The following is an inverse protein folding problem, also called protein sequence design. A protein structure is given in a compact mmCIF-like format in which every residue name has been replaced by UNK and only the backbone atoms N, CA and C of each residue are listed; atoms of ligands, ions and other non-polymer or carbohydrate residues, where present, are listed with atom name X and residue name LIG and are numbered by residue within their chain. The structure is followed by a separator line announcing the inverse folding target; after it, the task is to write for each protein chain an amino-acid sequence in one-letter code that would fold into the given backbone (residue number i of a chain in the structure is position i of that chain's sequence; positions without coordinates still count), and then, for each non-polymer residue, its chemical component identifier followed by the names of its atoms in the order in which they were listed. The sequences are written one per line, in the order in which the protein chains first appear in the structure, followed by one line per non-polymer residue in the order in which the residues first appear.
data_IF_034801397298
#
_entry.id   IF_034801397298
#
_cell.length_a   1.000
_cell.length_b   1.000
_cell.length_c   1.000
_cell.angle_alpha   90.00
_cell.angle_beta   90.00
_cell.angle_gamma   90.00
#
_symmetry.space_group_name_H-M   'P 1'
#
loop_
_entity.id
_entity.type
_entity.pdbx_description
1 polymer ?
#
# COMPACT_ATOMS: atom_id res chain seq x y z
N UNK A 1 7.16 21.97 80.79
CA UNK A 1 6.59 21.18 79.99
C UNK A 1 6.18 22.34 78.74
N UNK A 2 6.98 22.20 77.38
CA UNK A 2 6.60 22.33 76.71
C UNK A 2 5.71 22.07 75.48
N UNK A 3 4.55 22.25 75.30
CA UNK A 3 3.83 21.33 74.53
C UNK A 3 3.79 22.21 72.76
N UNK A 4 4.96 21.62 72.42
CA UNK A 4 5.61 21.46 71.06
C UNK A 4 4.20 21.55 70.26
N UNK A 5 3.43 23.00 69.40
CA UNK A 5 2.68 22.86 68.80
C UNK A 5 2.88 22.47 67.26
N UNK A 6 3.44 21.91 66.53
CA UNK A 6 3.92 21.09 65.23
C UNK A 6 2.38 21.79 64.46
N UNK A 7 2.70 22.85 63.86
CA UNK A 7 1.86 23.26 62.85
C UNK A 7 1.66 22.06 61.72
N UNK A 8 0.53 21.37 61.86
CA UNK A 8 -0.02 20.50 60.56
C UNK A 8 0.11 21.34 59.19
N UNK A 9 1.35 21.22 58.37
CA UNK A 9 0.92 21.49 57.39
C UNK A 9 0.29 21.54 56.45
N UNK A 10 -1.24 22.40 56.11
CA UNK A 10 -2.28 22.42 55.40
C UNK A 10 -1.36 21.90 53.87
N UNK A 11 -2.07 20.52 53.11
CA UNK A 11 -1.98 20.15 51.71
C UNK A 11 -2.47 21.51 50.98
N UNK A 12 -1.17 22.21 49.58
CA UNK A 12 -2.22 22.88 49.18
C UNK A 12 -3.19 22.74 48.54
N UNK A 13 -3.97 24.23 48.54
CA UNK A 13 -5.38 24.65 48.51
C UNK A 13 -6.04 24.40 47.10
N UNK A 14 -5.53 23.87 46.05
CA UNK A 14 -5.08 23.31 44.48
C UNK A 14 -4.93 22.06 44.12
N UNK A 15 -5.10 21.07 44.56
CA UNK A 15 -4.64 19.49 44.16
C UNK A 15 -6.02 18.96 43.53
N UNK A 16 -5.97 18.29 42.26
CA UNK A 16 -6.76 17.33 41.82
C UNK A 16 -6.35 15.84 42.31
N UNK A 17 -7.15 15.53 43.30
CA UNK A 17 -7.36 13.90 43.75
C UNK A 17 -7.17 12.58 42.45
N UNK A 18 -6.08 11.78 42.72
CA UNK A 18 -5.86 11.22 41.97
C UNK A 18 -6.90 9.97 41.51
N UNK A 19 -7.04 9.36 40.47
CA UNK A 19 -8.30 7.72 40.34
C UNK A 19 -7.85 7.05 41.53
N UNK A 20 -6.34 6.86 41.86
CA UNK A 20 -6.59 5.67 43.00
C UNK A 20 -6.47 6.25 44.17
N UNK A 21 -6.65 7.74 44.57
CA UNK A 21 -7.15 8.84 45.70
C UNK A 21 -8.54 8.25 45.93
N UNK A 22 -9.10 8.89 45.15
CA UNK A 22 -10.41 8.79 44.74
C UNK A 22 -11.11 7.42 45.49
N UNK A 23 -10.45 6.08 44.52
CA UNK A 23 -10.22 4.19 44.45
C UNK A 23 -10.53 4.39 45.95
N UNK A 24 -9.56 4.74 46.95
CA UNK A 24 -8.81 4.41 48.47
C UNK A 24 -10.07 4.84 49.47
N UNK A 25 -10.85 6.68 48.68
CA UNK A 25 -11.84 7.04 49.38
C UNK A 25 -13.38 5.97 49.50
N UNK A 26 -13.29 5.33 48.27
CA UNK A 26 -14.70 4.57 48.03
C UNK A 26 -14.31 3.14 48.97
N UNK A 27 -13.26 2.90 48.57
CA UNK A 27 -13.17 1.28 49.41
C UNK A 27 -12.94 1.50 50.94
N UNK A 28 -12.67 2.47 51.26
CA UNK A 28 -12.97 2.56 52.79
C UNK A 28 -14.08 2.76 53.44
N UNK A 29 -14.85 3.67 52.49
CA UNK A 29 -16.16 3.66 52.89
C UNK A 29 -16.75 2.38 52.55
N UNK A 30 -16.95 1.75 52.08
CA UNK A 30 -17.57 0.33 51.85
C UNK A 30 -16.85 -0.59 53.11
N UNK A 31 -15.84 -0.24 53.65
CA UNK A 31 -15.17 -1.09 55.05
C UNK A 31 -15.66 -0.23 55.93
N UNK A 32 -16.75 0.35 56.03
CA UNK A 32 -17.71 0.92 57.14
C UNK A 32 -16.72 2.14 57.50
N UNK A 33 -15.75 2.96 57.30
CA UNK A 33 -15.24 3.91 58.13
C UNK A 33 -15.90 4.89 57.63
N UNK A 34 -15.69 6.47 58.67
CA UNK A 34 -17.00 7.16 58.89
C UNK A 34 -16.11 7.92 58.00
N UNK A 35 -16.42 8.98 56.99
CA UNK A 35 -15.61 9.81 56.54
C UNK A 35 -14.64 10.62 56.78
N UNK A 36 -14.86 10.99 58.26
CA UNK A 36 -14.16 12.01 59.94
C UNK A 36 -12.97 11.03 59.50
N UNK A 37 -13.04 9.33 59.61
CA UNK A 37 -11.88 8.66 60.00
C UNK A 37 -11.03 8.64 58.65
N UNK A 38 -12.02 8.71 57.36
CA UNK A 38 -10.97 8.71 56.14
C UNK A 38 -10.59 9.61 55.71
N UNK A 39 -10.88 11.29 56.65
CA UNK A 39 -10.15 12.13 55.91
C UNK A 39 -9.03 12.34 57.29
N UNK A 40 -8.86 12.33 57.89
CA UNK A 40 -7.99 11.71 58.89
C UNK A 40 -6.74 10.78 58.17
N UNK A 41 -7.13 9.73 58.04
CA UNK A 41 -6.64 8.17 57.36
C UNK A 41 -5.27 8.88 56.48
N UNK A 42 -6.43 9.35 55.08
CA UNK A 42 -5.77 9.94 53.89
C UNK A 42 -5.46 11.18 54.03
N UNK A 43 -5.25 12.39 55.69
CA UNK A 43 -4.86 13.53 55.11
C UNK A 43 -6.06 14.34 53.96
N UNK A 44 -6.99 14.31 53.26
CA UNK A 44 -7.81 14.70 53.04
C UNK A 44 -8.85 15.45 53.44
N UNK A 45 -9.58 16.57 53.12
CA UNK A 45 -10.50 17.35 53.29
C UNK A 45 -11.28 16.48 53.56
N UNK A 46 -12.53 16.56 54.65
CA UNK A 46 -13.83 15.77 55.02
C UNK A 46 -14.80 16.23 53.88
N UNK A 47 -14.79 17.38 53.03
CA UNK A 47 -15.98 17.73 52.11
C UNK A 47 -15.72 16.84 51.05
N UNK A 48 -14.49 16.88 50.64
CA UNK A 48 -13.58 15.99 49.40
C UNK A 48 -14.40 14.67 49.25
N UNK A 49 -13.89 13.88 50.44
CA UNK A 49 -14.12 12.45 50.99
C UNK A 49 -15.46 12.46 50.98
N UNK A 50 -16.59 12.97 51.62
CA UNK A 50 -17.95 13.46 51.51
C UNK A 50 -18.45 13.66 49.84
N UNK A 51 -17.82 14.06 49.15
CA UNK A 51 -18.64 15.17 47.77
C UNK A 51 -17.93 13.80 46.70
N UNK A 52 -17.08 13.08 46.84
CA UNK A 52 -16.20 11.57 46.24
C UNK A 52 -17.21 10.18 46.58
N UNK A 53 -17.92 10.30 47.77
CA UNK A 53 -18.51 9.34 48.33
C UNK A 53 -20.04 9.65 48.20
N UNK A 54 -20.64 10.80 47.52
CA UNK A 54 -21.86 10.82 46.85
C UNK A 54 -21.56 10.98 45.61
N UNK A 55 -20.78 11.36 44.87
CA UNK A 55 -19.99 11.06 43.65
C UNK A 55 -20.35 9.72 42.84
N UNK A 56 -19.86 8.85 43.66
CA UNK A 56 -19.96 7.41 43.56
C UNK A 56 -21.52 6.64 43.76
N UNK A 57 -21.96 7.19 44.83
CA UNK A 57 -22.87 6.46 44.68
C UNK A 57 -23.98 7.07 43.70
N UNK A 58 -23.91 8.32 43.08
CA UNK A 58 -24.74 8.14 41.96
C UNK A 58 -23.91 7.83 39.76
N UNK A 59 -22.64 7.77 40.03
CA UNK A 59 -22.05 7.41 38.88
C UNK A 59 -21.32 6.37 38.75
N UNK A 60 -21.33 5.68 40.31
CA UNK A 60 -20.83 4.40 39.97
C UNK A 60 -19.02 4.12 39.98
N UNK A 61 -18.65 5.34 39.46
CA UNK A 61 -17.33 5.17 39.10
C UNK A 61 -16.10 5.99 39.49
N UNK A 62 -15.16 5.99 40.23
CA UNK A 62 -14.05 6.72 41.58
C UNK A 62 -13.24 7.58 40.04
N UNK A 63 -13.06 7.69 38.71
CA UNK A 63 -12.87 7.86 37.72
C UNK A 63 -12.81 9.46 37.59
N UNK A 64 -11.92 10.48 37.57
CA UNK A 64 -12.46 11.60 37.07
C UNK A 64 -12.97 11.74 35.69
N UNK A 65 -13.59 12.86 35.81
CA UNK A 65 -14.76 13.09 34.49
C UNK A 65 -13.37 14.06 33.97
N UNK A 66 -13.80 13.63 32.53
CA UNK A 66 -12.99 14.70 31.28
C UNK A 66 -13.55 15.68 31.75
N UNK A 67 -12.79 17.14 31.58
CA UNK A 67 -13.32 18.50 31.79
C UNK A 67 -14.38 18.62 30.33
N UNK A 68 -15.77 19.29 29.95
CA UNK A 68 -15.71 19.76 28.36
C UNK A 68 -14.75 20.08 27.92
N UNK A 69 -14.63 20.25 26.76
CA UNK A 69 -13.84 20.88 25.81
C UNK A 69 -14.64 22.36 25.31
N UNK A 70 -14.08 23.54 24.87
CA UNK A 70 -14.85 23.80 24.19
C UNK A 70 -15.79 23.07 22.85
N UNK A 71 -16.84 23.48 22.36
CA UNK A 71 -17.87 23.35 21.33
C UNK A 71 -17.25 23.28 20.06
N UNK A 72 -17.51 22.24 19.30
CA UNK A 72 -16.37 22.19 18.27
C UNK A 72 -17.57 23.36 17.16
N UNK A 73 -16.81 23.82 16.33
CA UNK A 73 -17.26 24.51 15.16
C UNK A 73 -17.95 24.42 14.40
N UNK A 74 -17.73 22.94 13.74
CA UNK A 74 -18.43 22.06 12.79
C UNK A 74 -19.39 21.03 13.75
N UNK A 75 -20.67 21.60 12.95
CA UNK A 75 -21.49 20.14 13.35
C UNK A 75 -21.59 18.58 12.75
N UNK A 76 -22.36 17.89 13.50
CA UNK A 76 -22.25 16.41 13.22
C UNK A 76 -22.58 16.37 11.28
N UNK A 77 -23.56 17.14 11.00
CA UNK A 77 -24.20 17.19 10.03
C UNK A 77 -23.17 18.01 8.99
N UNK A 78 -22.33 18.92 9.01
CA UNK A 78 -21.38 19.63 8.20
C UNK A 78 -20.54 19.18 7.97
N UNK A 79 -19.76 18.24 8.93
CA UNK A 79 -18.88 17.28 8.50
C UNK A 79 -19.37 16.05 7.70
N UNK A 80 -20.11 15.69 7.75
CA UNK A 80 -20.87 14.58 6.90
C UNK A 80 -20.82 15.09 5.48
N UNK A 81 -21.77 16.04 5.26
CA UNK A 81 -21.63 16.87 4.43
C UNK A 81 -20.15 17.00 3.34
N UNK A 82 -19.57 17.22 4.25
CA UNK A 82 -17.99 18.01 4.06
C UNK A 82 -17.12 16.45 3.64
N UNK A 83 -17.46 15.56 3.98
CA UNK A 83 -16.92 14.00 3.74
C UNK A 83 -17.64 13.69 2.36
N UNK A 84 -19.17 13.66 2.47
CA UNK A 84 -19.80 13.86 0.90
C UNK A 84 -19.57 14.43 -0.21
N UNK A 85 -19.12 15.51 0.08
CA UNK A 85 -18.63 16.57 -1.07
C UNK A 85 -17.32 15.31 -1.43
N UNK A 86 -16.00 15.39 -0.44
CA UNK A 86 -14.73 14.29 -1.17
C UNK A 86 -14.93 13.51 -1.66
N UNK A 87 -16.05 12.72 -1.42
CA UNK A 87 -16.42 11.60 -2.08
C UNK A 87 -17.01 11.68 -2.95
N UNK A 88 -17.57 12.52 -3.61
CA UNK A 88 -18.15 13.12 -5.20
C UNK A 88 -17.00 13.80 -5.85
N UNK A 89 -15.98 14.16 -5.20
CA UNK A 89 -15.22 15.11 -6.21
C UNK A 89 -13.40 15.06 -5.30
N UNK A 90 -13.31 13.96 -5.50
CA UNK A 90 -11.84 13.64 -4.80
C UNK A 90 -10.77 14.20 -4.81
N UNK A 91 -10.83 13.98 -6.05
CA UNK A 91 -9.25 15.16 -6.77
C UNK A 91 -9.53 16.79 -6.84
N UNK A 92 -10.72 17.00 -6.32
CA UNK A 92 -10.14 18.39 -5.35
C UNK A 92 -9.79 19.01 -4.49
N UNK A 93 -9.39 19.97 -4.31
CA UNK A 93 -8.48 20.79 -3.46
C UNK A 93 -9.61 20.76 -1.95
N UNK A 94 -8.63 20.71 -1.06
CA UNK A 94 -9.38 21.17 0.29
C UNK A 94 -9.56 22.91 0.24
N UNK A 95 -9.44 23.68 -0.28
CA UNK A 95 -10.19 25.13 -0.68
C UNK A 95 -11.43 25.01 -0.97
N UNK A 96 -11.52 24.17 -2.09
CA UNK A 96 -13.18 24.10 -2.97
C UNK A 96 -14.23 23.05 -1.96
N UNK A 97 -13.87 22.45 -1.11
CA UNK A 97 -14.24 21.62 -0.02
C UNK A 97 -14.48 22.77 0.91
N UNK A 98 -13.78 23.46 1.64
CA UNK A 98 -13.84 24.63 2.30
C UNK A 98 -14.95 26.05 2.04
N UNK A 99 -14.86 25.90 0.36
CA UNK A 99 -15.62 27.09 0.14
C UNK A 99 -17.24 27.08 -0.11
N UNK A 100 -17.45 25.11 -0.56
CA UNK A 100 -18.26 24.70 -0.17
C UNK A 100 -19.07 24.76 0.70
N UNK A 101 -18.70 24.55 2.50
CA UNK A 101 -18.86 25.18 3.75
C UNK A 101 -19.31 26.02 3.83
N UNK A 102 -18.48 27.24 3.25
CA UNK A 102 -18.72 28.66 3.02
C UNK A 102 -20.17 28.97 2.99
N UNK A 103 -20.67 28.50 1.48
CA UNK A 103 -21.29 29.28 0.72
C UNK A 103 -22.71 28.23 1.99
N UNK A 104 -22.76 27.25 2.30
CA UNK A 104 -23.55 26.74 2.93
C UNK A 104 -23.46 27.15 4.64
N UNK A 105 -22.76 28.63 4.41
CA UNK A 105 -22.75 29.50 5.79
C UNK A 105 -21.90 29.19 6.77
N UNK A 106 -20.92 28.12 6.52
CA UNK A 106 -19.76 27.62 7.71
C UNK A 106 -18.76 28.00 7.34
N UNK A 107 -18.20 29.42 7.78
CA UNK A 107 -17.00 30.34 7.55
C UNK A 107 -15.87 29.35 8.55
N UNK A 108 -14.76 28.31 7.82
CA UNK A 108 -13.95 27.80 8.65
C UNK A 108 -12.68 27.81 7.78
N UNK A 109 -11.73 27.60 8.77
CA UNK A 109 -10.31 27.95 7.71
C UNK A 109 -10.09 26.40 7.07
N UNK A 110 -9.18 26.40 6.10
CA UNK A 110 -8.63 25.74 5.73
C UNK A 110 -7.78 24.58 6.43
N UNK A 111 -7.57 24.72 7.06
CA UNK A 111 -6.49 23.91 8.26
C UNK A 111 -7.67 23.13 9.03
N UNK A 112 -8.88 23.95 9.48
CA UNK A 112 -9.85 23.38 9.91
C UNK A 112 -10.32 21.89 9.05
N UNK A 113 -10.89 22.33 8.13
CA UNK A 113 -11.33 21.37 6.50
C UNK A 113 -9.97 20.17 6.76
N UNK A 114 -9.00 20.24 7.36
CA UNK A 114 -8.10 19.27 6.63
C UNK A 114 -8.25 18.44 8.08
N UNK A 115 -7.63 19.16 9.28
CA UNK A 115 -7.79 18.44 10.24
C UNK A 115 -9.03 17.31 10.49
N UNK A 116 -10.47 17.97 9.71
CA UNK A 116 -11.63 16.84 10.10
C UNK A 116 -11.57 16.15 9.01
N UNK A 117 -10.89 16.34 7.97
CA UNK A 117 -10.85 15.10 6.68
C UNK A 117 -10.05 13.96 7.16
N UNK A 118 -8.75 14.61 7.67
CA UNK A 118 -8.02 13.02 8.22
C UNK A 118 -8.09 12.34 9.60
N UNK A 119 -8.79 13.37 10.56
CA UNK A 119 -9.33 12.28 11.68
C UNK A 119 -10.69 11.43 11.30
N UNK A 120 -11.40 11.61 9.81
CA UNK A 120 -12.09 11.00 9.20
C UNK A 120 -11.49 9.85 8.14
N UNK A 121 -10.10 9.83 8.21
CA UNK A 121 -9.58 9.06 7.20
C UNK A 121 -9.31 9.09 5.55
N UNK A 122 -9.36 10.48 5.25
CA UNK A 122 -9.34 11.39 4.10
C UNK A 122 -7.88 11.84 3.95
N UNK A 123 -7.50 11.60 2.95
CA UNK A 123 -5.81 11.87 2.54
C UNK A 123 -5.90 12.39 1.29
N UNK A 124 -4.55 13.38 0.72
CA UNK A 124 -4.04 13.84 -0.49
C UNK A 124 -2.94 12.57 -1.01
N UNK A 125 -3.21 11.94 -2.20
CA UNK A 125 -2.18 11.26 -2.95
C UNK A 125 -2.15 12.10 -3.77
N UNK A 126 -0.75 12.00 -4.11
CA UNK A 126 0.15 12.42 -5.67
C UNK A 126 -0.27 10.89 -6.62
N UNK A 127 -0.74 11.30 -7.50
CA UNK A 127 -0.54 10.12 -8.64
C UNK A 127 0.11 9.83 -9.10
N UNK A 128 0.70 8.47 -9.22
CA UNK A 128 1.65 8.01 -9.92
C UNK A 128 1.39 8.42 -11.23
N UNK A 129 2.83 8.80 -11.86
CA UNK A 129 2.31 9.07 -13.37
C UNK A 129 3.25 8.05 -13.66
N UNK A 130 1.75 7.14 -14.17
CA UNK A 130 2.62 5.68 -15.17
C UNK A 130 2.71 6.89 -16.42
N UNK A 131 3.89 6.31 -16.92
CA UNK A 131 4.35 6.87 -18.20
C UNK A 131 3.20 5.92 -19.51
N UNK A 132 1.98 6.21 -19.57
CA UNK A 132 1.53 5.30 -20.71
C UNK A 132 1.83 5.18 -21.94
N UNK A 133 3.14 4.14 -22.11
CA UNK A 133 3.78 3.35 -23.35
C UNK A 133 2.83 2.36 -24.04
N UNK A 134 1.96 2.82 -24.28
CA UNK A 134 0.57 1.78 -25.08
C UNK A 134 1.30 2.62 -26.12
N UNK A 135 2.16 2.49 -26.93
CA UNK A 135 2.29 2.60 -28.51
C UNK A 135 0.74 1.87 -29.38
N UNK A 136 0.13 2.74 -30.00
CA UNK A 136 -0.62 2.79 -30.57
C UNK A 136 -1.13 1.61 -31.82
N UNK A 137 -0.72 0.05 -31.23
CA UNK A 137 -0.62 -1.33 -31.81
C UNK A 137 -2.07 -1.76 -32.44
N UNK A 138 -2.31 -2.05 -33.11
CA UNK A 138 -4.03 -2.37 -33.60
C UNK A 138 -3.62 -4.13 -33.12
N UNK A 139 -4.65 -4.64 -33.16
CA UNK A 139 -5.10 -6.13 -32.61
C UNK A 139 -3.57 -7.12 -33.70
N UNK A 140 -4.03 -6.91 -35.01
CA UNK A 140 -3.26 -7.23 -35.94
C UNK A 140 -1.84 -7.47 -35.89
N UNK A 141 -1.75 -5.44 -35.29
CA UNK A 141 0.26 -5.43 -35.10
C UNK A 141 0.37 -6.54 -33.60
N UNK A 142 -0.21 -6.89 -32.67
CA UNK A 142 0.10 -7.77 -31.62
C UNK A 142 0.14 -8.94 -32.36
N UNK A 143 -0.56 -9.68 -33.17
CA UNK A 143 -0.30 -10.98 -33.75
C UNK A 143 0.97 -10.91 -34.38
N UNK A 144 1.79 -10.64 -34.56
CA UNK A 144 2.71 -10.63 -35.17
C UNK A 144 3.98 -10.17 -34.27
N UNK A 145 3.90 -10.62 -33.35
CA UNK A 145 4.78 -10.45 -31.85
C UNK A 145 4.75 -11.76 -31.45
N UNK A 146 6.55 -11.77 -31.38
CA UNK A 146 7.04 -12.72 -30.67
C UNK A 146 7.17 -12.58 -29.13
N UNK A 147 6.71 -13.31 -28.33
CA UNK A 147 6.86 -13.04 -26.60
C UNK A 147 8.37 -13.90 -26.18
N UNK A 148 8.83 -13.11 -25.27
CA UNK A 148 9.73 -14.03 -24.75
C UNK A 148 9.66 -13.84 -22.80
N UNK A 149 9.90 -15.26 -22.27
CA UNK A 149 9.88 -15.10 -20.73
C UNK A 149 10.34 -16.08 -20.63
N UNK A 150 11.21 -15.47 -18.90
CA UNK A 150 12.00 -16.51 -18.17
C UNK A 150 10.56 -17.28 -17.52
N UNK A 151 10.40 -18.77 -17.95
CA UNK A 151 9.67 -19.79 -16.97
C UNK A 151 10.54 -20.33 -16.33
N UNK A 152 10.34 -20.57 -15.13
CA UNK A 152 11.09 -21.58 -14.19
C UNK A 152 10.96 -23.09 -14.31
N UNK A 153 9.59 -23.37 -15.12
CA UNK A 153 9.17 -24.99 -15.74
C UNK A 153 8.27 -24.62 -16.76
N UNK A 154 8.64 -25.43 -18.25
CA UNK A 154 7.53 -25.89 -18.24
C UNK A 154 7.47 -27.59 -18.92
N UNK A 155 6.88 -28.61 -18.77
CA UNK A 155 6.86 -29.57 -19.56
C UNK A 155 6.40 -30.08 -20.50
N UNK A 156 7.19 -30.50 -21.55
CA UNK A 156 6.43 -30.76 -22.58
C UNK A 156 5.26 -31.46 -23.03
N UNK A 157 4.67 -30.91 -23.19
CA UNK A 157 2.89 -31.71 -23.79
C UNK A 157 3.42 -31.69 -25.05
N UNK A 158 2.87 -33.07 -25.85
CA UNK A 158 2.65 -33.31 -26.93
C UNK A 158 1.64 -32.91 -27.85
N UNK A 159 0.82 -31.74 -27.34
CA UNK A 159 -0.64 -31.28 -28.21
C UNK A 159 -0.16 -30.10 -28.96
N UNK A 160 0.53 -30.19 -29.69
CA UNK A 160 0.38 -29.24 -31.47
C UNK A 160 -0.87 -28.70 -31.65
N UNK A 161 -1.67 -28.59 -31.56
CA UNK A 161 -3.31 -28.32 -32.24
C UNK A 161 -2.45 -27.19 -33.11
N UNK A 162 -2.23 -27.11 -34.62
CA UNK A 162 -1.79 -26.28 -35.72
C UNK A 162 -2.87 -25.28 -35.77
N UNK A 163 -3.77 -24.90 -35.18
CA UNK A 163 -4.82 -23.81 -35.31
C UNK A 163 -4.69 -23.03 -33.96
N UNK A 164 -3.98 -23.42 -33.03
CA UNK A 164 -3.25 -22.52 -31.89
C UNK A 164 -1.88 -21.66 -32.40
N UNK A 165 -1.49 -20.48 -32.42
CA UNK A 165 -0.44 -20.04 -32.56
C UNK A 165 0.89 -21.11 -31.75
N UNK A 166 1.88 -20.58 -32.44
CA UNK A 166 3.10 -21.88 -32.42
C UNK A 166 3.75 -21.48 -31.15
N UNK A 167 4.26 -22.96 -30.40
CA UNK A 167 5.09 -22.56 -29.37
C UNK A 167 6.45 -22.85 -29.82
N UNK A 168 7.47 -21.59 -29.40
CA UNK A 168 8.74 -21.30 -29.88
C UNK A 168 9.37 -22.82 -29.12
N UNK A 169 10.96 -23.45 -29.61
CA UNK A 169 11.67 -24.20 -29.20
C UNK A 169 11.82 -23.58 -28.00
N UNK A 170 11.95 -24.55 -26.74
CA UNK A 170 12.60 -24.38 -24.94
C UNK A 170 14.00 -24.33 -24.89
N UNK A 171 14.77 -23.37 -24.68
CA UNK A 171 16.12 -23.72 -24.00
C UNK A 171 16.45 -23.47 -23.02
N UNK A 172 17.49 -24.22 -22.64
CA UNK A 172 17.82 -24.34 -21.64
C UNK A 172 19.37 -23.27 -21.15
N UNK A 173 19.29 -22.37 -20.01
CA UNK A 173 20.18 -21.95 -19.93
C UNK A 173 20.81 -22.38 -18.42
N UNK A 174 22.17 -23.00 -18.36
CA UNK A 174 22.71 -23.08 -17.16
C UNK A 174 23.04 -21.97 -16.35
N UNK A 175 22.37 -22.37 -14.88
CA UNK A 175 23.72 -21.10 -14.12
C UNK A 175 23.14 -19.97 -14.57
N UNK A 176 24.03 -18.79 -14.20
CA UNK A 176 23.47 -17.47 -14.24
C UNK A 176 23.75 -16.68 -15.91
N UNK A 177 22.87 -15.79 -16.22
CA UNK A 177 22.77 -15.76 -17.51
C UNK A 177 23.65 -14.18 -17.78
N UNK A 178 24.53 -14.29 -18.49
CA UNK A 178 25.61 -13.11 -18.93
C UNK A 178 25.03 -13.01 -20.60
N UNK A 179 25.56 -11.90 -21.00
CA UNK A 179 25.52 -11.64 -22.57
C UNK A 179 25.81 -13.04 -23.33
N UNK A 180 26.55 -13.05 -23.17
CA UNK A 180 27.65 -14.42 -23.94
C UNK A 180 26.36 -15.62 -23.67
N UNK A 181 26.08 -16.55 -22.68
CA UNK A 181 25.24 -17.21 -22.38
C UNK A 181 23.95 -16.87 -23.33
N UNK A 182 23.39 -15.78 -23.29
CA UNK A 182 21.63 -15.24 -23.84
C UNK A 182 22.12 -14.93 -25.41
N UNK A 183 23.06 -14.54 -25.50
CA UNK A 183 23.40 -14.59 -27.44
C UNK A 183 23.71 -15.94 -27.86
N UNK A 184 24.43 -17.16 -27.26
CA UNK A 184 24.50 -18.43 -27.55
C UNK A 184 22.92 -19.29 -27.61
N UNK A 185 22.31 -18.60 -26.42
CA UNK A 185 20.59 -19.52 -26.45
C UNK A 185 20.15 -18.72 -27.81
N UNK A 186 19.89 -17.48 -28.52
CA UNK A 186 19.30 -16.85 -29.10
C UNK A 186 19.82 -17.47 -30.67
N UNK A 187 21.72 -17.71 -30.58
CA UNK A 187 21.76 -18.48 -31.92
C UNK A 187 21.41 -19.84 -32.28
N UNK A 188 21.78 -20.65 -31.04
CA UNK A 188 21.53 -22.03 -31.46
C UNK A 188 20.07 -22.34 -31.40
N UNK A 189 19.22 -21.63 -30.65
CA UNK A 189 17.42 -22.32 -30.75
C UNK A 189 16.19 -21.30 -31.39
N UNK A 190 16.65 -20.08 -31.32
CA UNK A 190 15.74 -19.06 -31.51
C UNK A 190 15.87 -18.45 -32.75
N UNK A 191 17.20 -18.02 -33.49
CA UNK A 191 17.50 -17.82 -34.75
C UNK A 191 17.35 -18.67 -35.32
N UNK A 192 17.22 -19.83 -35.91
CA UNK A 192 16.53 -21.04 -36.81
C UNK A 192 15.36 -20.66 -36.78
N UNK A 193 14.64 -20.98 -35.47
CA UNK A 193 13.07 -20.83 -35.39
C UNK A 193 12.25 -19.84 -35.90
N UNK A 194 13.38 -18.82 -35.73
CA UNK A 194 12.54 -17.44 -35.87
C UNK A 194 12.86 -17.00 -37.36
N UNK A 195 13.51 -17.75 -38.47
CA UNK A 195 13.79 -17.47 -39.73
C UNK A 195 12.66 -18.26 -40.30
N UNK A 196 12.68 -19.27 -39.87
CA UNK A 196 11.39 -20.32 -40.37
C UNK A 196 9.90 -19.97 -39.67
N UNK A 197 10.12 -18.99 -39.06
CA UNK A 197 8.60 -18.75 -38.51
C UNK A 197 8.21 -17.56 -39.59
N UNK A 198 9.08 -16.81 -40.00
CA UNK A 198 8.97 -15.35 -40.95
C UNK A 198 8.71 -15.84 -42.33
N UNK A 199 9.62 -16.59 -42.69
CA UNK A 199 9.25 -17.59 -44.02
C UNK A 199 7.77 -17.96 -44.12
N UNK A 200 7.70 -18.99 -43.23
CA UNK A 200 6.49 -19.61 -43.46
C UNK A 200 5.06 -18.34 -43.32
N UNK A 201 5.39 -17.77 -42.73
CA UNK A 201 3.99 -16.49 -42.38
C UNK A 201 4.50 -15.55 -43.57
N UNK A 202 5.53 -15.16 -44.46
CA UNK A 202 6.24 -14.10 -45.02
C UNK A 202 6.04 -13.17 -44.60
N UNK A 203 5.80 -12.78 -43.47
CA UNK A 203 5.99 -11.42 -42.64
C UNK A 203 7.17 -11.22 -41.45
N UNK A 204 7.50 -10.23 -40.68
CA UNK A 204 8.60 -10.03 -40.27
C UNK A 204 8.14 -9.70 -38.75
N UNK A 205 8.05 -11.01 -37.83
CA UNK A 205 7.56 -11.01 -36.64
C UNK A 205 8.62 -10.11 -35.55
N UNK A 206 8.34 -9.20 -34.80
CA UNK A 206 8.79 -8.48 -33.92
C UNK A 206 8.88 -9.25 -32.18
N UNK A 207 10.23 -9.17 -32.01
CA UNK A 207 11.23 -9.87 -30.87
C UNK A 207 10.43 -8.83 -30.03
N UNK A 208 9.82 -9.60 -29.07
CA UNK A 208 9.52 -8.86 -27.49
C UNK A 208 10.74 -9.22 -26.37
N UNK A 209 11.09 -8.71 -25.67
CA UNK A 209 11.71 -9.19 -24.74
C UNK A 209 11.84 -8.33 -23.22
N UNK A 210 12.13 -8.26 -21.96
CA UNK A 210 12.49 -7.56 -21.13
C UNK A 210 13.48 -6.87 -21.38
N UNK A 211 13.79 -5.50 -20.19
CA UNK A 211 15.03 -4.94 -20.09
C UNK A 211 15.93 -5.52 -19.52
N UNK A 212 16.32 -6.56 -19.24
CA UNK A 212 17.61 -7.36 -18.61
C UNK A 212 18.73 -7.17 -18.76
N UNK A 213 19.72 -7.03 -18.22
CA UNK A 213 21.43 -6.46 -18.85
C UNK A 213 21.80 -7.30 -19.41
N UNK A 214 21.61 -8.68 -19.63
CA UNK A 214 21.97 -9.45 -20.54
C UNK A 214 21.20 -9.48 -21.89
N UNK A 215 20.04 -8.49 -21.72
CA UNK A 215 18.95 -8.48 -23.37
C UNK A 215 19.50 -7.35 -23.99
N UNK A 216 19.77 -6.07 -23.17
CA UNK A 216 20.10 -4.85 -23.71
C UNK A 216 21.78 -4.60 -23.71
N UNK A 217 22.31 -5.60 -23.56
CA UNK A 217 24.51 -5.50 -23.38
C UNK A 217 24.73 -5.09 -24.80
N UNK A 218 26.09 -4.38 -25.10
CA UNK A 218 26.63 -4.04 -25.98
C UNK A 218 26.79 -5.01 -26.99
N UNK A 219 27.15 -6.29 -26.61
CA UNK A 219 27.09 -7.34 -27.22
C UNK A 219 26.10 -8.21 -28.28
N UNK A 220 25.24 -8.50 -26.75
CA UNK A 220 24.05 -8.81 -27.56
C UNK A 220 23.24 -7.80 -28.64
N UNK A 221 23.04 -6.58 -27.90
CA UNK A 221 22.63 -5.32 -29.40
C UNK A 221 23.02 -5.57 -30.55
N UNK A 222 24.47 -5.88 -30.58
CA UNK A 222 25.50 -6.10 -31.88
C UNK A 222 25.11 -7.34 -32.74
N UNK A 223 24.77 -8.70 -31.57
CA UNK A 223 24.36 -9.59 -32.65
C UNK A 223 22.83 -9.80 -33.16
N UNK A 224 21.95 -9.61 -32.12
CA UNK A 224 20.75 -8.88 -32.62
C UNK A 224 20.68 -7.97 -33.87
N UNK A 225 21.13 -6.87 -34.27
CA UNK A 225 21.66 -6.21 -34.96
C UNK A 225 22.35 -6.80 -36.42
N UNK A 226 23.53 -7.31 -36.17
CA UNK A 226 24.12 -8.02 -37.36
C UNK A 226 22.78 -9.73 -38.18
N UNK A 227 21.94 -10.06 -37.23
CA UNK A 227 21.24 -11.08 -37.66
C UNK A 227 19.50 -10.06 -37.95
N UNK A 228 19.69 -9.06 -38.18
CA UNK A 228 18.37 -8.18 -38.43
C UNK A 228 16.69 -8.43 -37.74
N UNK A 229 16.84 -9.03 -36.68
CA UNK A 229 15.67 -9.44 -35.39
C UNK A 229 15.33 -7.84 -35.19
N UNK A 230 14.27 -7.91 -35.56
CA UNK A 230 13.01 -6.72 -35.49
C UNK A 230 12.67 -6.68 -33.87
N UNK A 231 12.73 -5.63 -33.07
CA UNK A 231 12.15 -5.23 -31.99
C UNK A 231 11.68 -4.17 -31.73
N UNK A 232 10.99 -3.80 -30.92
CA UNK A 232 10.65 -2.80 -30.05
C UNK A 232 12.03 -1.68 -30.51
N UNK A 233 11.31 -0.20 -30.78
CA UNK A 233 12.59 0.70 -30.34
C UNK A 233 12.62 1.35 -28.56
N UNK A 234 11.36 1.11 -27.78
CA UNK A 234 11.13 1.25 -27.05
C UNK A 234 10.13 0.20 -25.91
N UNK A 235 10.86 -0.31 -25.23
CA UNK A 235 9.80 -1.13 -24.19
C UNK A 235 10.41 -0.75 -22.81
N UNK A 236 9.63 -0.20 -21.85
CA UNK A 236 9.78 0.20 -20.87
C UNK A 236 10.43 -1.57 -19.83
N UNK A 237 11.50 -0.38 -19.28
CA UNK A 237 11.60 -1.77 -17.87
C UNK A 237 11.15 -2.08 -16.98
N UNK A 238 11.16 -3.36 -16.25
CA UNK A 238 10.04 -3.81 -15.46
C UNK A 238 8.81 -3.54 -15.91
N UNK A 239 7.59 -3.80 -17.01
CA UNK A 239 6.64 -3.55 -17.01
C UNK A 239 5.70 -4.89 -17.22
N UNK A 240 5.51 -5.89 -16.10
CA UNK A 240 4.80 -7.25 -16.27
C UNK A 240 3.21 -6.46 -17.02
N UNK A 241 2.60 -5.36 -16.40
CA UNK A 241 1.38 -4.95 -16.64
C UNK A 241 1.35 -4.68 -18.31
N UNK A 242 2.32 -4.72 -19.09
CA UNK A 242 2.48 -4.56 -20.65
C UNK A 242 2.90 -6.14 -21.00
N UNK A 243 3.18 -6.81 -20.45
CA UNK A 243 3.62 -8.33 -21.04
C UNK A 243 2.35 -8.66 -21.17
N UNK A 244 1.71 -9.30 -22.53
CA UNK A 244 0.35 -9.29 -22.77
C UNK A 244 0.12 -10.73 -22.30
N UNK A 245 1.11 -11.77 -22.03
CA UNK A 245 1.44 -12.66 -22.13
C UNK A 245 0.58 -13.62 -20.94
N UNK A 246 0.22 -12.73 -20.28
CA UNK A 246 -0.24 -13.29 -18.76
C UNK A 246 -2.01 -13.36 -18.92
N UNK A 247 -2.57 -12.08 -20.19
CA UNK A 247 -4.13 -11.80 -20.35
C UNK A 247 -4.27 -11.90 -21.50
N UNK A 248 -3.77 -12.52 -22.34
CA UNK A 248 -3.58 -12.71 -24.40
C UNK A 248 -3.74 -14.13 -24.08
N UNK A 249 -3.54 -14.72 -23.23
CA UNK A 249 -3.37 -16.57 -23.37
C UNK A 249 -5.28 -16.75 -23.95
N UNK A 250 -5.70 -16.32 -22.71
CA UNK A 250 -7.37 -16.77 -23.20
C UNK A 250 -7.74 -15.56 -23.79
N UNK A 251 -7.51 -14.86 -24.52
CA UNK A 251 -8.56 -14.19 -25.87
C UNK A 251 -7.76 -14.81 -27.27
N UNK A 252 -6.54 -14.78 -27.52
CA UNK A 252 -5.70 -14.66 -29.17
C UNK A 252 -5.61 -16.42 -29.16
N UNK A 253 -5.97 -16.39 -30.76
CA UNK A 253 -5.70 -17.72 -30.96
C UNK A 253 -4.44 -18.02 -31.74
N UNK A 254 -3.93 -16.97 -31.66
CA UNK A 254 -2.17 -16.97 -32.70
C UNK A 254 -1.29 -16.04 -32.13
N UNK A 255 -0.62 -16.49 -30.74
CA UNK A 255 0.06 -15.96 -30.58
C UNK A 255 1.52 -16.83 -30.33
N UNK A 256 2.60 -16.25 -30.80
CA UNK A 256 3.87 -17.07 -30.48
C UNK A 256 4.67 -16.84 -29.54
N UNK A 257 5.17 -17.66 -28.94
CA UNK A 257 5.91 -17.56 -27.76
C UNK A 257 7.47 -18.36 -27.36
N UNK A 258 8.37 -17.53 -26.97
CA UNK A 258 9.78 -18.43 -27.30
C UNK A 258 9.96 -17.93 -25.64
N UNK A 259 10.65 -19.69 -25.26
CA UNK A 259 10.52 -19.79 -23.80
C UNK A 259 12.41 -19.79 -23.40
N UNK A 260 12.33 -19.80 -22.81
CA UNK A 260 13.76 -19.99 -21.43
C UNK A 260 14.26 -20.00 -20.23
N UNK A 261 15.10 -21.30 -20.14
CA UNK A 261 14.35 -21.88 -18.42
C UNK A 261 15.63 -21.57 -17.96
N UNK A 262 16.37 -20.95 -16.37
CA UNK A 262 16.99 -20.88 -15.83
C UNK A 262 17.64 -22.61 -15.10
N UNK A 263 18.50 -23.12 -15.37
CA UNK A 263 18.78 -24.54 -14.61
C UNK A 263 19.51 -23.92 -13.18
N UNK A 264 18.99 -23.16 -12.21
CA UNK A 264 19.97 -23.21 -10.69
C UNK A 264 20.38 -24.18 -10.54
N UNK A 265 21.89 -24.55 -10.71
CA UNK A 265 22.40 -25.58 -10.11
C UNK A 265 22.39 -25.89 -8.52
N UNK A 266 21.69 -26.42 -7.94
CA UNK A 266 21.42 -26.80 -6.37
C UNK A 266 22.71 -27.25 -6.00
N UNK A 267 23.60 -26.81 -5.32
CA UNK A 267 25.14 -27.27 -5.28
C UNK A 267 24.86 -28.09 -3.68
N UNK A 268 24.24 -29.28 -4.27
CA UNK A 268 24.87 -30.12 -2.89
C UNK A 268 26.13 -30.14 -2.31
N UNK A 269 25.77 -29.64 -1.09
CA UNK A 269 27.20 -29.53 -0.08
C UNK A 269 27.34 -30.73 0.30
N UNK A 270 28.78 -31.16 -0.26
CA UNK A 270 29.64 -32.09 -0.05
C UNK A 270 30.30 -31.74 1.42
#
# INVERSE_FOLDING_TARGET
MSKSNKRIKTTPSRRELSDFERGGIVWLSKADHTPTDIANRMNIPRTIVFDTIKRWETTGTAKTNTRPGRPKKLSVTNVTSLCLSVRRNPFESYGYHQANLGAAGVIVCRQTVIQYLRAKGFGSYTPVSKQKARASFSIEDWSRVVWSDESRFMVKGNDSDPSAGGIGPLSFIEGSVDQDAYVNCLSKDFNPWYKQLNEEHDTMFTFQEDGASCHTGSYTTWWKNRWEIKRFDYWPSQSPDLNPIEHVWIQNKKMYVWCHTLLRTTKVLS
#
